data_IF_515184513512
#
_entry.id   IF_515184513512
#
_cell.length_a   1.000
_cell.length_b   1.000
_cell.length_c   1.000
_cell.angle_alpha   90.00
_cell.angle_beta   90.00
_cell.angle_gamma   90.00
#
_symmetry.space_group_name_H-M   'P 1'
#
loop_
_entity.id
_entity.type
_entity.pdbx_description
1 polymer ?
#
# COMPACT_ATOMS: atom_id res chain seq x y z
N UNK A 1 0.11 2.31 7.62
CA UNK A 1 -0.59 3.49 7.16
C UNK A 1 -0.11 3.92 5.81
N UNK A 2 1.10 3.56 5.48
CA UNK A 2 1.68 3.95 4.22
C UNK A 2 1.33 2.91 3.16
N UNK A 3 0.67 3.34 2.13
CA UNK A 3 0.26 2.48 1.06
C UNK A 3 1.04 2.86 -0.19
N UNK A 4 1.46 1.88 -0.95
CA UNK A 4 2.17 2.11 -2.19
C UNK A 4 1.22 1.99 -3.33
N UNK A 5 1.29 2.89 -4.25
CA UNK A 5 0.42 2.87 -5.37
C UNK A 5 0.99 1.98 -6.46
N UNK A 6 0.82 0.73 -6.27
CA UNK A 6 1.17 -0.28 -7.21
C UNK A 6 -0.14 -0.81 -7.80
N UNK A 7 -0.10 -1.88 -8.54
CA UNK A 7 -1.33 -2.47 -9.03
C UNK A 7 -1.20 -3.98 -8.93
N UNK A 8 -1.83 -4.61 -7.93
CA UNK A 8 -2.70 -3.95 -6.93
C UNK A 8 -1.91 -3.12 -5.91
N UNK A 9 -2.47 -1.99 -5.43
CA UNK A 9 -1.82 -1.12 -4.45
C UNK A 9 -1.53 -1.88 -3.15
N UNK A 10 -0.28 -2.01 -2.83
CA UNK A 10 0.13 -2.71 -1.64
C UNK A 10 0.17 -1.77 -0.48
N UNK A 11 -0.54 -2.10 0.55
CA UNK A 11 -0.54 -1.29 1.72
C UNK A 11 -0.35 -2.18 2.92
N UNK A 12 0.32 -1.65 3.91
CA UNK A 12 0.60 -2.36 5.11
C UNK A 12 -0.08 -1.63 6.26
N UNK A 13 -0.34 -2.31 7.41
CA UNK A 13 -1.01 -1.70 8.61
C UNK A 13 -0.18 -0.58 9.30
N UNK A 14 0.78 -0.05 8.57
CA UNK A 14 1.61 1.04 9.02
C UNK A 14 0.92 2.36 8.66
#
# INVERSE_FOLDING_TARGET
GFCHRSYPPECWPN
#
